data_IF_951516226294
#
_entry.id   IF_951516226294
#
_cell.length_a   1.000
_cell.length_b   1.000
_cell.length_c   1.000
_cell.angle_alpha   90.00
_cell.angle_beta   90.00
_cell.angle_gamma   90.00
#
_symmetry.space_group_name_H-M   'P 1'
#
loop_
_entity.id
_entity.type
_entity.pdbx_description
1 polymer ?
#
# COMPACT_ATOMS: atom_id res chain seq x y z
N UNK A 1 0.27 -20.28 6.48
CA UNK A 1 -0.77 -19.78 5.53
C UNK A 1 -0.76 -21.10 4.33
N UNK A 2 0.44 -21.27 3.73
CA UNK A 2 1.04 -22.24 2.60
C UNK A 2 0.92 -23.64 3.33
N UNK A 3 1.44 -24.04 4.16
CA UNK A 3 1.31 -25.34 5.13
C UNK A 3 -0.57 -26.35 5.25
N UNK A 4 -1.68 -24.84 5.40
CA UNK A 4 -2.53 -24.99 5.69
C UNK A 4 -3.54 -25.42 4.39
N UNK A 5 -3.02 -24.02 3.48
CA UNK A 5 -4.07 -23.59 1.97
C UNK A 5 -3.64 -24.42 1.21
N UNK A 6 -1.90 -24.91 0.62
CA UNK A 6 -1.82 -25.10 -0.14
C UNK A 6 -1.26 -23.95 -1.64
N UNK A 7 -1.51 -22.75 -1.06
CA UNK A 7 -1.09 -21.51 -1.77
C UNK A 7 -0.55 -20.61 -1.02
N UNK A 8 0.18 -19.60 -1.84
CA UNK A 8 0.97 -18.25 -1.21
C UNK A 8 -0.33 -17.12 -0.63
N UNK A 9 0.08 -16.70 0.71
CA UNK A 9 -0.61 -16.01 1.02
C UNK A 9 -0.98 -14.59 0.22
N UNK A 10 0.20 -14.14 -0.29
CA UNK A 10 0.42 -12.54 -1.18
C UNK A 10 -0.82 -12.97 -2.12
N UNK A 11 -0.59 -13.91 -3.46
CA UNK A 11 -1.23 -14.13 -3.88
C UNK A 11 -2.28 -14.42 -3.96
N UNK A 12 -2.95 -14.51 -2.97
CA UNK A 12 -4.27 -15.10 -2.80
C UNK A 12 -5.26 -13.47 -2.39
N UNK A 13 -4.44 -12.80 -1.90
CA UNK A 13 -4.48 -11.38 -1.19
C UNK A 13 -4.55 -10.19 -2.17
N UNK A 14 -3.85 -11.04 -3.14
CA UNK A 14 -3.68 -9.82 -4.92
C UNK A 14 -5.29 -10.02 -5.08
N UNK A 15 -5.55 -11.45 -5.57
CA UNK A 15 -6.32 -11.97 -6.49
C UNK A 15 -7.80 -11.38 -5.47
N UNK A 16 -7.76 -11.54 -4.26
CA UNK A 16 -8.97 -10.77 -4.10
C UNK A 16 -9.46 -9.30 -4.05
N UNK A 17 -7.93 -8.78 -4.17
CA UNK A 17 -8.58 -7.27 -4.06
C UNK A 17 -8.66 -6.80 -5.44
N UNK A 18 -8.25 -7.98 -6.53
CA UNK A 18 -8.37 -7.31 -7.73
C UNK A 18 -9.91 -7.97 -7.81
N UNK A 19 -10.60 -9.11 -7.50
CA UNK A 19 -11.84 -9.24 -7.58
C UNK A 19 -12.81 -8.16 -7.20
N UNK A 20 -12.38 -7.32 -6.05
CA UNK A 20 -13.46 -6.66 -5.51
C UNK A 20 -12.92 -5.01 -6.00
N UNK A 21 -12.24 -4.91 -7.19
CA UNK A 21 -11.83 -3.31 -7.65
C UNK A 21 -11.02 -2.87 -6.93
N UNK A 22 -9.71 -3.29 -5.84
CA UNK A 22 -9.01 -2.76 -5.17
C UNK A 22 -7.38 -3.26 -5.21
N UNK A 23 -7.69 -2.99 -6.30
CA UNK A 23 -5.75 -3.56 -6.60
C UNK A 23 -5.45 -2.60 -7.91
N UNK A 24 -4.47 -1.56 -8.47
CA UNK A 24 -4.33 -1.17 -8.97
C UNK A 24 -2.62 -1.51 -9.97
N UNK A 25 -2.50 -2.12 -10.72
CA UNK A 25 -1.23 -2.59 -11.26
C UNK A 25 -0.48 -1.55 -11.58
N UNK A 26 0.96 -1.49 -11.44
CA UNK A 26 1.73 -0.32 -12.04
C UNK A 26 2.91 -1.11 -11.85
N UNK A 27 3.44 -1.41 -13.49
CA UNK A 27 4.49 -2.18 -13.64
C UNK A 27 4.50 -3.27 -12.84
N UNK A 28 5.54 -3.81 -12.54
CA UNK A 28 5.37 -5.29 -11.78
C UNK A 28 5.40 -4.96 -10.24
N UNK A 29 4.64 -3.56 -9.91
CA UNK A 29 4.14 -3.87 -8.88
C UNK A 29 3.03 -3.45 -8.49
N UNK A 30 2.15 -3.66 -7.46
CA UNK A 30 0.09 -4.09 -7.38
C UNK A 30 0.52 -3.00 -6.47
N UNK A 31 -0.42 -2.13 -6.30
CA UNK A 31 -0.98 -1.29 -5.57
C UNK A 31 -2.53 -1.70 -5.00
N UNK A 32 -2.39 -2.03 -3.32
CA UNK A 32 -3.10 -2.73 -2.75
C UNK A 32 -3.92 -1.80 -1.99
N UNK A 33 -5.18 -0.70 -1.83
CA UNK A 33 -5.71 -0.32 -0.64
C UNK A 33 -6.30 -1.34 0.53
N UNK A 34 -6.08 -1.38 1.78
CA UNK A 34 -5.96 -2.53 2.29
C UNK A 34 -7.73 -2.96 2.69
N UNK A 35 -8.19 -3.72 2.84
CA UNK A 35 -9.54 -4.41 3.25
C UNK A 35 -9.47 -4.16 4.56
N UNK A 36 -8.82 -4.73 5.54
CA UNK A 36 -8.26 -4.68 6.83
C UNK A 36 -7.29 -3.89 7.41
N UNK A 37 -7.67 -2.61 7.05
CA UNK A 37 -6.59 -1.81 7.59
C UNK A 37 -6.20 -1.68 9.24
N UNK A 38 -5.05 -1.50 9.23
CA UNK A 38 -4.54 -1.02 10.60
C UNK A 38 -4.99 0.32 10.91
N UNK A 39 -4.66 1.16 10.31
CA UNK A 39 -4.66 2.24 10.26
C UNK A 39 -5.50 2.78 8.87
N UNK A 40 -5.79 4.24 9.25
CA UNK A 40 -6.51 5.17 8.39
C UNK A 40 -5.20 4.77 6.75
N UNK A 41 -6.29 4.57 5.66
CA UNK A 41 -5.96 4.70 4.06
C UNK A 41 -4.57 3.65 4.56
N UNK A 42 -4.40 3.04 4.79
CA UNK A 42 -3.43 1.50 4.92
C UNK A 42 -3.93 1.50 3.10
N UNK A 43 -2.50 1.55 2.50
CA UNK A 43 -1.98 0.89 1.32
C UNK A 43 -1.14 -0.12 1.26
N UNK A 44 -0.88 -1.18 1.05
CA UNK A 44 0.28 -2.02 0.57
C UNK A 44 0.83 -1.91 -0.66
N UNK A 45 2.05 -1.82 -1.23
CA UNK A 45 2.71 -2.44 -2.84
C UNK A 45 3.67 -3.52 -2.34
N UNK A 46 2.55 -4.47 -3.38
CA UNK A 46 3.66 -5.47 -3.43
C UNK A 46 4.96 -5.71 -4.63
N UNK A 47 5.45 -5.70 -4.58
CA UNK A 47 6.65 -6.07 -5.60
C UNK A 47 7.77 -7.27 -5.42
N UNK A 48 8.36 -7.68 -6.71
CA UNK A 48 9.44 -9.33 -6.43
C UNK A 48 10.95 -8.52 -5.97
N UNK A 49 10.90 -6.75 -6.05
CA UNK A 49 12.26 -6.93 -5.82
C UNK A 49 11.82 -4.90 -5.73
N UNK A 50 13.39 -4.63 -5.35
CA UNK A 50 13.20 -3.05 -5.50
C UNK A 50 14.05 -2.72 -6.43
N UNK A 51 13.01 -2.17 -7.06
CA UNK A 51 12.41 -1.32 -8.63
C UNK A 51 12.49 -0.17 -8.97
N UNK A 52 12.33 0.20 -10.59
CA UNK A 52 11.78 1.58 -10.68
C UNK A 52 10.17 1.65 -10.51
N UNK A 53 9.43 0.39 -10.72
CA UNK A 53 8.05 0.35 -10.61
C UNK A 53 7.40 0.56 -8.88
N UNK A 54 8.20 -0.49 -8.27
CA UNK A 54 7.81 0.03 -6.56
C UNK A 54 8.39 1.69 -6.40
N UNK A 55 9.27 2.47 -6.78
CA UNK A 55 9.65 3.71 -6.78
C UNK A 55 8.50 4.41 -7.09
N UNK A 56 8.40 3.96 -8.42
CA UNK A 56 6.80 4.96 -9.01
C UNK A 56 5.61 4.55 -8.39
N UNK A 57 5.47 3.22 -7.97
CA UNK A 57 4.05 3.17 -7.43
C UNK A 57 3.67 3.79 -5.91
N UNK A 58 5.31 3.65 -5.32
CA UNK A 58 5.18 4.84 -4.08
C UNK A 58 5.56 6.18 -4.01
N UNK A 59 5.26 6.35 -4.92
CA UNK A 59 5.62 8.11 -5.67
C UNK A 59 3.98 8.37 -6.09
N UNK A 60 3.08 7.45 -6.76
CA UNK A 60 1.72 7.74 -7.08
C UNK A 60 1.06 7.87 -5.36
N UNK A 61 0.93 6.44 -4.56
CA UNK A 61 0.91 6.71 -3.60
C UNK A 61 1.08 8.06 -2.70
N UNK A 62 2.09 8.28 -2.36
CA UNK A 62 2.35 9.15 -1.46
C UNK A 62 1.89 10.64 -1.94
N UNK A 63 1.80 10.71 -3.60
CA UNK A 63 1.04 11.88 -4.40
C UNK A 63 -0.36 12.18 -4.46
N UNK A 64 -0.74 10.99 -4.30
CA UNK A 64 -2.36 10.76 -3.89
C UNK A 64 -2.32 11.13 -2.54
N UNK A 65 -2.37 10.47 -1.58
CA UNK A 65 -2.31 10.81 0.23
C UNK A 65 -2.46 12.28 0.13
N UNK A 66 -0.83 12.95 -0.53
CA UNK A 66 -0.91 14.10 -0.16
C UNK A 66 -1.46 15.60 -1.08
N UNK A 67 -2.10 15.18 -2.17
CA UNK A 67 -2.83 16.33 -3.24
C UNK A 67 -3.77 15.93 -3.38
N UNK A 68 -4.59 14.36 -2.90
CA UNK A 68 -5.82 14.10 -3.41
C UNK A 68 -6.38 13.62 -2.00
N UNK A 69 -6.10 12.95 -1.00
CA UNK A 69 -6.75 12.50 0.42
C UNK A 69 -6.18 13.25 1.78
N UNK A 70 -6.07 14.99 1.20
CA UNK A 70 -5.61 15.39 2.58
C UNK A 70 -4.47 14.49 3.46
N UNK A 71 -3.32 13.93 3.58
CA UNK A 71 -2.79 13.32 3.97
C UNK A 71 -1.95 14.25 4.55
N UNK A 72 -1.55 14.82 5.75
CA UNK A 72 -0.74 15.54 6.24
C UNK A 72 1.04 14.89 6.53
N UNK A 73 0.45 13.78 7.66
CA UNK A 73 1.47 12.95 7.93
C UNK A 73 1.14 11.51 7.63
N UNK A 74 2.49 10.77 7.49
CA UNK A 74 2.44 9.35 7.06
C UNK A 74 3.37 8.73 7.37
N UNK A 75 3.46 7.03 7.59
CA UNK A 75 4.42 5.90 7.82
C UNK A 75 4.44 5.24 6.86
N UNK A 76 5.80 5.15 6.11
CA UNK A 76 5.86 3.77 5.56
C UNK A 76 7.01 2.88 5.76
N UNK A 77 6.57 2.03 6.00
CA UNK A 77 7.19 0.46 6.71
C UNK A 77 7.74 -0.37 5.25
N UNK A 78 9.05 -1.03 5.13
CA UNK A 78 9.13 -1.74 3.67
C UNK A 78 9.65 -3.25 4.13
N UNK A 79 9.19 -4.67 4.00
CA UNK A 79 9.18 -5.66 4.36
C UNK A 79 9.86 -6.23 3.30
N UNK A 80 10.88 -6.94 3.51
CA UNK A 80 11.80 -7.74 2.78
C UNK A 80 12.11 -9.76 3.20
N UNK A 81 12.22 -10.46 2.37
CA UNK A 81 13.01 -11.69 2.72
C UNK A 81 14.14 -10.74 3.92
N UNK A 82 14.92 -11.60 4.54
CA UNK A 82 16.13 -11.88 5.51
C UNK A 82 17.51 -11.72 4.60
N UNK A 83 17.85 -10.86 4.42
CA UNK A 83 19.29 -10.54 3.89
C UNK A 83 20.55 -11.86 3.87
N UNK A 84 20.50 -12.30 5.36
CA UNK A 84 21.38 -13.33 5.81
C UNK A 84 20.28 -14.32 5.42
N UNK A 85 21.46 -15.76 5.57
CA UNK A 85 20.46 -16.86 5.45
C UNK A 85 20.15 -17.57 6.71
N UNK A 86 19.01 -18.13 6.63
CA UNK A 86 17.78 -18.37 7.95
C UNK A 86 17.54 -19.45 7.60
N UNK A 87 17.18 -20.30 8.94
CA UNK A 87 17.09 -21.92 8.78
C UNK A 87 15.30 -22.03 8.20
N UNK A 88 14.44 -21.05 7.91
CA UNK A 88 13.37 -20.67 7.42
C UNK A 88 13.54 -20.66 6.07
N UNK A 89 12.45 -21.08 5.26
CA UNK A 89 12.09 -20.99 3.63
C UNK A 89 11.60 -19.26 3.59
N UNK A 90 11.78 -18.46 3.05
CA UNK A 90 11.21 -17.12 2.36
C UNK A 90 10.61 -17.01 1.15
N UNK A 91 10.70 -18.58 0.40
CA UNK A 91 9.78 -18.29 -0.96
C UNK A 91 8.88 -18.20 -1.22
N UNK A 92 8.77 -17.01 -2.44
CA UNK A 92 7.22 -16.54 -2.73
C UNK A 92 7.42 -15.32 -1.47
N UNK A 93 7.70 -14.94 -0.66
CA UNK A 93 8.02 -13.39 0.40
C UNK A 93 8.09 -12.76 -0.75
N UNK A 94 7.28 -11.57 -1.06
CA UNK A 94 7.01 -10.85 -2.06
C UNK A 94 8.22 -9.05 -0.62
N UNK A 95 8.79 -8.24 -1.62
CA UNK A 95 9.22 -6.98 -1.19
C UNK A 95 7.33 -6.07 -0.98
N UNK A 96 7.28 -5.64 0.06
CA UNK A 96 6.04 -4.81 0.62
C UNK A 96 6.72 -3.67 1.17
N UNK A 97 5.60 -2.76 0.40
CA UNK A 97 5.83 -1.14 0.90
C UNK A 97 4.61 -1.25 1.70
N UNK A 98 4.06 -0.52 3.19
CA UNK A 98 2.92 -0.55 3.77
C UNK A 98 2.93 0.98 4.27
N UNK A 99 2.09 1.94 3.52
CA UNK A 99 1.88 2.99 3.99
C UNK A 99 0.54 3.47 4.77
N UNK A 100 0.33 4.59 5.55
CA UNK A 100 -0.62 4.75 6.31
C UNK A 100 -0.52 6.04 6.42
N UNK A 101 -1.96 6.59 6.58
CA UNK A 101 -1.94 7.51 7.14
C UNK A 101 -1.67 8.08 8.89
N UNK A 102 -0.79 8.87 9.30
CA UNK A 102 -0.77 8.76 10.48
C UNK A 102 -1.42 9.85 11.34
N UNK A 103 -2.26 11.04 10.49
CA UNK A 103 -3.25 11.49 10.87
C UNK A 103 -2.75 12.72 11.35
N UNK A 104 -3.59 13.97 11.74
CA UNK A 104 -3.51 15.51 11.84
C UNK A 104 -2.16 15.71 12.68
N UNK A 105 -1.39 16.66 12.16
CA UNK A 105 -0.13 16.93 12.29
C UNK A 105 -0.31 17.83 14.23
N UNK A 106 -1.57 18.56 14.52
CA UNK A 106 -1.79 18.83 15.50
C UNK A 106 -3.10 18.43 16.71
N UNK A 107 -3.10 17.22 16.29
CA UNK A 107 -3.70 16.19 17.06
C UNK A 107 -2.81 15.68 18.09
N UNK A 108 -3.10 16.04 19.23
CA UNK A 108 -2.04 15.14 20.67
C UNK A 108 -2.27 14.04 21.02
N UNK A 109 -3.53 13.62 20.13
CA UNK A 109 -4.22 11.98 20.70
C UNK A 109 -4.27 11.30 19.60
N UNK A 110 -3.34 11.75 18.16
CA UNK A 110 -3.69 10.33 17.05
C UNK A 110 -3.02 9.35 17.09
N UNK A 111 -2.12 9.30 18.43
CA UNK A 111 -1.32 7.93 18.46
C UNK A 111 -1.85 6.57 20.10
N UNK A 112 -2.72 7.67 20.51
CA UNK A 112 -2.88 6.89 21.88
C UNK A 112 -4.54 6.48 21.45
N UNK A 113 -4.77 5.31 21.44
CA UNK A 113 -6.24 5.21 21.10
C UNK A 113 -6.50 3.85 21.39
N UNK A 114 -7.76 3.20 21.19
CA UNK A 114 -7.97 1.65 21.31
C UNK A 114 -6.61 0.86 20.62
N UNK A 115 -6.01 0.75 19.63
CA UNK A 115 -4.67 -0.30 19.86
C UNK A 115 -3.95 -0.77 20.54
N UNK A 116 -3.38 0.68 21.44
CA UNK A 116 -2.79 0.23 22.38
C UNK A 116 -3.11 -0.11 23.70
N UNK A 117 -4.51 -0.03 24.47
CA UNK A 117 -5.48 -0.43 25.15
C UNK A 117 -6.16 -1.65 25.33
N UNK A 118 -7.00 -2.17 23.80
CA UNK A 118 -7.12 -3.41 23.28
C UNK A 118 -6.47 -3.90 22.11
N UNK A 119 -5.49 -3.53 21.82
CA UNK A 119 -5.26 -4.35 20.45
C UNK A 119 -5.68 -3.95 19.33
N UNK A 120 -6.71 -3.54 19.15
CA UNK A 120 -7.72 -3.31 18.20
C UNK A 120 -7.59 -1.75 17.30
N UNK A 121 -7.65 -2.40 15.65
CA UNK A 121 -7.61 -1.03 15.42
C UNK A 121 -8.85 -0.29 14.85
N UNK A 122 -8.82 0.81 15.04
CA UNK A 122 -9.97 1.42 14.78
C UNK A 122 -9.74 2.46 13.31
N UNK A 123 -10.85 2.02 12.35
CA UNK A 123 -10.26 3.09 11.44
C UNK A 123 -11.40 3.29 10.81
N UNK A 124 -12.00 4.26 10.18
CA UNK A 124 -13.10 4.66 10.02
C UNK A 124 -13.14 5.15 8.39
N UNK A 125 -11.57 4.96 7.75
CA UNK A 125 -11.84 5.30 5.70
C UNK A 125 -12.03 4.23 5.10
N UNK A 126 -13.21 4.16 4.22
CA UNK A 126 -13.38 3.65 3.10
C UNK A 126 -12.13 3.29 2.14
N UNK A 127 -11.57 1.71 1.78
CA UNK A 127 -10.93 1.65 1.16
C UNK A 127 -11.22 2.13 -0.42
N UNK A 128 -12.12 1.92 -0.50
CA UNK A 128 -12.99 1.98 -2.12
C UNK A 128 -12.36 3.96 -2.66
N UNK A 129 -12.41 4.84 -1.73
CA UNK A 129 -12.19 6.39 -1.66
C UNK A 129 -10.54 6.32 -2.06
N UNK A 130 -9.79 5.42 -1.80
CA UNK A 130 -8.38 5.30 -1.67
C UNK A 130 -7.99 4.68 -3.00
N UNK A 131 -8.76 3.60 -3.77
CA UNK A 131 -8.75 3.18 -4.54
C UNK A 131 -8.78 4.01 -5.97
N UNK A 132 -9.97 4.76 -6.18
CA UNK A 132 -10.58 5.77 -6.73
C UNK A 132 -9.74 6.85 -6.67
N UNK A 133 -9.09 7.50 -5.98
CA UNK A 133 -8.21 8.50 -5.48
C UNK A 133 -6.88 8.09 -6.93
N UNK A 134 -6.13 6.80 -6.12
CA UNK A 134 -5.40 6.19 -6.66
C UNK A 134 -5.17 6.14 -8.75
N UNK A 135 -6.55 5.80 -8.85
CA UNK A 135 -7.16 5.19 -10.22
C UNK A 135 -6.77 6.63 -10.76
N UNK A 136 -7.39 7.95 -10.27
CA UNK A 136 -7.74 9.17 -11.08
C UNK A 136 -6.25 9.65 -11.16
N UNK A 137 -5.49 9.51 -10.31
CA UNK A 137 -3.83 10.04 -9.95
C UNK A 137 -3.29 9.16 -11.17
N UNK A 138 -3.37 8.19 -11.39
CA UNK A 138 -2.63 7.36 -12.33
C UNK A 138 -2.68 7.49 -13.84
N UNK A 139 -4.33 8.06 -14.14
CA UNK A 139 -4.57 8.68 -15.39
C UNK A 139 -3.85 9.54 -15.84
N UNK A 140 -4.50 10.46 -14.38
CA UNK A 140 -3.95 12.30 -14.66
C UNK A 140 -2.47 12.32 -15.34
N UNK A 141 -1.38 11.56 -14.42
CA UNK A 141 0.22 11.18 -15.29
C UNK A 141 0.48 10.82 -16.16
N UNK A 142 -0.34 9.53 -16.60
CA UNK A 142 -0.17 8.72 -17.97
C UNK A 142 -0.23 10.58 -19.21
N UNK A 143 -1.26 11.00 -19.08
CA UNK A 143 -1.86 12.41 -19.65
C UNK A 143 -0.66 13.17 -19.92
N UNK A 144 0.11 13.92 -18.64
CA UNK A 144 1.06 14.30 -18.35
C UNK A 144 2.24 14.15 -18.97
N UNK A 145 2.50 12.69 -19.44
CA UNK A 145 3.92 11.82 -20.01
C UNK A 145 3.71 11.74 -21.37
N UNK A 146 2.49 11.85 -21.63
CA UNK A 146 2.00 11.42 -22.83
C UNK A 146 1.89 13.14 -24.16
N UNK A 147 1.87 14.43 -23.16
CA UNK A 147 1.80 15.43 -23.58
C UNK A 147 3.16 16.85 -23.40
N UNK A 148 3.97 15.84 -22.79
CA UNK A 148 5.15 16.42 -22.28
C UNK A 148 6.32 15.52 -23.16
N UNK A 149 6.15 15.45 -24.57
CA UNK A 149 7.18 14.95 -25.51
C UNK A 149 8.69 15.84 -25.48
N UNK A 150 9.70 15.30 -25.68
CA UNK A 150 10.64 15.91 -25.03
C UNK A 150 11.13 16.84 -26.04
N UNK A 151 11.81 18.11 -26.06
CA UNK A 151 11.97 19.43 -26.34
C UNK A 151 12.94 18.63 -27.91
#
# INVERSE_FOLDING_TARGET
YQAAHGANYFTDLIAVHRALGLALDHGAAVVLPSLTPFKEKETLIIADELNDDLKAALFLVLSTFTQRLGVQSFNVALYQPPLAATTESWDGFPLIARIVDRGSLYGKTTDVAAMEMFGQSVVAGDPYRVAEALAETSVLRRRKDSQGGPP
#
